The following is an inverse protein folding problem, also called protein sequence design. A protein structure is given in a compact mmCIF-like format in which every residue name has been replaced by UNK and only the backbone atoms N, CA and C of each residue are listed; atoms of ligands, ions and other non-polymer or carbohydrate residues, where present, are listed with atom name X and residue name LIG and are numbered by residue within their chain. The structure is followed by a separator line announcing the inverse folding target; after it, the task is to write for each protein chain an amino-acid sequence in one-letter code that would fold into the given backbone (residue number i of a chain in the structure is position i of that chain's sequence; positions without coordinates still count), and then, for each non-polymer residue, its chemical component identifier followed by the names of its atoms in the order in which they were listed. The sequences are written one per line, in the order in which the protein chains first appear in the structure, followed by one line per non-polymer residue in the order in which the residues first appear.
data_IF_194027620774
#
_entry.id   IF_194027620774
#
_cell.length_a   1.000
_cell.length_b   1.000
_cell.length_c   1.000
_cell.angle_alpha   90.00
_cell.angle_beta   90.00
_cell.angle_gamma   90.00
#
_symmetry.space_group_name_H-M   'P 1'
#
loop_
_entity.id
_entity.type
_entity.pdbx_description
1 polymer ?
#
# COMPACT_ATOMS: atom_id res chain seq x y z
N UNK A 1 29.92 -21.55 18.56
CA UNK A 1 29.90 -21.12 17.71
C UNK A 1 28.69 -21.21 16.10
N UNK A 2 26.82 -21.30 17.02
CA UNK A 2 25.69 -21.60 16.76
C UNK A 2 24.99 -20.85 16.42
N UNK A 3 24.91 -19.30 16.30
CA UNK A 3 23.56 -18.41 16.83
C UNK A 3 23.90 -18.00 15.43
N UNK A 4 24.51 -17.75 14.57
CA UNK A 4 24.58 -16.78 13.49
C UNK A 4 23.70 -17.12 12.35
N UNK A 5 23.35 -18.13 11.76
CA UNK A 5 22.62 -18.82 10.87
C UNK A 5 21.09 -18.68 10.56
N UNK A 6 19.81 -18.45 12.10
CA UNK A 6 18.72 -18.32 12.03
C UNK A 6 18.29 -16.78 11.60
N UNK A 7 19.06 -15.61 11.53
CA UNK A 7 19.12 -14.53 11.43
C UNK A 7 18.92 -14.15 10.24
N UNK A 8 18.87 -14.90 9.18
CA UNK A 8 19.69 -14.49 7.24
C UNK A 8 18.38 -14.75 6.49
N UNK A 9 17.25 -15.35 6.98
CA UNK A 9 16.02 -15.75 6.46
C UNK A 9 14.84 -14.86 6.54
N UNK A 10 14.87 -13.76 7.42
CA UNK A 10 14.10 -13.03 7.90
C UNK A 10 14.58 -11.67 7.02
N UNK A 11 15.75 -11.54 6.42
CA UNK A 11 16.60 -10.22 5.73
C UNK A 11 16.13 -10.64 4.72
N UNK A 12 16.06 -11.31 4.04
CA UNK A 12 15.73 -11.49 2.16
C UNK A 12 14.99 -10.69 1.66
N UNK A 13 14.99 -9.61 0.89
CA UNK A 13 13.99 -9.16 0.17
C UNK A 13 13.38 -9.61 -0.64
N UNK A 14 12.01 -9.17 -0.17
CA UNK A 14 10.66 -10.16 -0.81
C UNK A 14 10.79 -9.41 -2.82
N UNK A 15 10.95 -11.19 -3.66
CA UNK A 15 10.24 -10.44 -4.67
C UNK A 15 9.63 -10.19 -4.89
N UNK A 16 9.00 -8.94 -5.72
CA UNK A 16 8.38 -8.17 -6.50
C UNK A 16 6.94 -8.35 -6.44
N UNK A 17 6.87 -9.09 -7.26
CA UNK A 17 6.01 -10.38 -7.59
C UNK A 17 5.08 -10.70 -6.35
N UNK A 18 5.85 -11.13 -5.25
CA UNK A 18 5.44 -11.35 -3.63
C UNK A 18 5.16 -10.50 -3.32
N UNK A 19 5.67 -9.02 -2.99
CA UNK A 19 5.21 -8.00 -2.57
C UNK A 19 3.86 -7.17 -3.38
N UNK A 20 3.73 -7.44 -4.40
CA UNK A 20 2.60 -7.24 -5.54
C UNK A 20 1.54 -7.84 -4.72
N UNK A 21 1.84 -9.28 -4.90
CA UNK A 21 0.62 -10.27 -4.34
C UNK A 21 -0.31 -10.26 -2.83
N UNK A 22 0.96 -9.65 -2.03
CA UNK A 22 0.68 -9.41 -0.67
C UNK A 22 0.23 -8.39 -0.33
N UNK A 23 0.25 -7.12 -1.23
CA UNK A 23 -0.34 -5.92 -1.60
C UNK A 23 -1.80 -6.21 -1.58
N UNK A 24 -2.02 -6.81 -2.64
CA UNK A 24 -3.31 -6.81 -3.23
C UNK A 24 -4.33 -7.77 -2.60
N UNK A 25 -3.71 -8.89 -1.72
CA UNK A 25 -4.75 -9.42 -0.64
C UNK A 25 -5.06 -8.04 0.36
N UNK A 26 -3.76 -7.73 0.65
CA UNK A 26 -4.31 -6.70 1.77
C UNK A 26 -4.87 -5.72 1.07
N UNK A 27 -5.67 -4.93 0.27
CA UNK A 27 -6.65 -4.34 -0.62
C UNK A 27 -7.97 -4.69 -0.15
N UNK A 28 -7.92 -5.96 -0.32
CA UNK A 28 -9.23 -7.08 -0.45
C UNK A 28 -9.66 -6.96 -2.05
N UNK A 29 -10.61 -8.19 -2.48
CA UNK A 29 -10.93 -8.46 -3.31
C UNK A 29 -11.97 -7.15 -3.72
N UNK A 30 -12.81 -6.35 -3.63
CA UNK A 30 -13.45 -5.10 -4.08
C UNK A 30 -12.47 -3.57 -4.82
N UNK A 31 -11.34 -3.39 -3.63
CA UNK A 31 -10.28 -2.68 -4.05
C UNK A 31 -9.77 -3.09 -5.36
N UNK A 32 -8.94 -4.39 -5.39
CA UNK A 32 -8.28 -4.97 -5.89
C UNK A 32 -9.20 -5.04 -7.70
N UNK A 33 -10.65 -5.15 -7.28
CA UNK A 33 -11.30 -5.20 -8.99
C UNK A 33 -11.43 -3.92 -9.45
N UNK A 34 -11.27 -2.71 -8.73
CA UNK A 34 -11.15 -1.63 -9.39
C UNK A 34 -10.08 -0.84 -9.70
N UNK A 35 -8.79 -1.36 -9.04
CA UNK A 35 -7.47 -0.82 -9.49
C UNK A 35 -6.93 -2.00 -10.74
N UNK A 36 -7.81 -2.85 -11.00
CA UNK A 36 -7.54 -4.01 -12.26
C UNK A 36 -8.18 -3.46 -13.70
N UNK A 37 -9.39 -3.04 -13.54
CA UNK A 37 -10.06 -2.02 -14.79
C UNK A 37 -8.93 -1.08 -15.12
N UNK A 38 -8.09 -0.75 -14.87
CA UNK A 38 -6.91 0.55 -14.89
C UNK A 38 -5.51 -0.01 -15.56
N UNK A 39 -5.72 -1.66 -15.72
CA UNK A 39 -4.76 -2.95 -16.05
C UNK A 39 -4.74 -2.84 -17.13
N UNK A 40 -3.35 -3.68 -18.21
CA UNK A 40 -3.97 -4.14 -19.35
C UNK A 40 -4.17 -5.97 -19.45
N UNK A 41 -4.32 -6.57 -20.08
CA UNK A 41 -4.94 -7.89 -20.15
C UNK A 41 -3.66 -8.57 -19.28
N UNK A 42 -2.15 -8.29 -19.57
CA UNK A 42 -0.96 -8.93 -19.54
C UNK A 42 -0.23 -8.73 -18.03
N UNK A 43 -0.96 -7.41 -17.68
CA UNK A 43 -0.27 -7.13 -15.98
C UNK A 43 -1.77 -7.92 -14.80
N UNK A 44 -2.81 -7.78 -15.52
CA UNK A 44 -3.79 -8.69 -15.04
C UNK A 44 -3.45 -10.04 -14.63
N UNK A 45 -2.93 -10.20 -15.66
CA UNK A 45 -2.43 -12.07 -15.77
C UNK A 45 -1.52 -12.34 -14.75
N UNK A 46 -0.50 -11.17 -14.86
CA UNK A 46 0.48 -11.62 -13.94
C UNK A 46 1.12 -10.79 -12.67
N UNK A 47 0.03 -10.26 -11.80
CA UNK A 47 -0.53 -10.12 -10.63
C UNK A 47 -1.15 -11.46 -10.05
N UNK A 48 -2.67 -12.01 -10.92
CA UNK A 48 -3.42 -12.89 -10.76
C UNK A 48 -2.58 -14.21 -10.19
N UNK A 49 -1.28 -14.43 -11.28
CA UNK A 49 -0.37 -15.74 -11.22
C UNK A 49 0.48 -15.26 -10.09
N UNK A 50 1.08 -14.20 -9.69
CA UNK A 50 1.12 -13.78 -8.28
C UNK A 50 0.60 -13.96 -7.17
N UNK A 51 -0.52 -13.53 -6.88
CA UNK A 51 -1.62 -13.68 -6.09
C UNK A 51 -1.87 -15.43 -5.98
N UNK A 52 -2.45 -16.13 -6.87
CA UNK A 52 -2.63 -17.68 -7.01
C UNK A 52 -1.63 -18.46 -6.44
N UNK A 53 -0.17 -17.53 -6.73
CA UNK A 53 1.27 -18.35 -6.11
C UNK A 53 1.52 -18.19 -4.46
N UNK A 54 0.69 -17.49 -3.95
CA UNK A 54 1.12 -16.82 -2.90
C UNK A 54 0.81 -17.79 -1.48
N UNK A 55 1.85 -18.43 -0.96
CA UNK A 55 1.39 -19.11 -0.02
C UNK A 55 1.19 -17.95 1.62
N UNK A 56 1.21 -18.96 2.70
CA UNK A 56 1.30 -18.58 3.62
C UNK A 56 1.88 -17.03 3.91
N UNK A 57 1.18 -15.79 3.81
CA UNK A 57 1.74 -14.33 4.63
C UNK A 57 1.89 -14.35 6.51
N UNK A 58 2.82 -14.22 6.56
CA UNK A 58 2.49 -13.51 7.93
C UNK A 58 2.38 -12.18 7.99
N UNK A 59 1.82 -12.03 9.73
CA UNK A 59 1.53 -10.58 9.78
C UNK A 59 2.70 -9.52 9.54
N UNK A 60 3.94 -9.67 9.79
CA UNK A 60 5.34 -8.93 9.52
C UNK A 60 5.94 -8.86 8.31
N UNK A 61 5.57 -10.06 7.34
CA UNK A 61 5.29 -9.73 5.38
C UNK A 61 4.53 -8.36 5.30
N UNK A 62 3.32 -8.97 5.89
CA UNK A 62 2.41 -7.49 5.64
C UNK A 62 2.66 -6.57 5.64
N UNK A 63 2.59 -6.25 6.76
CA UNK A 63 3.36 -4.53 7.75
C UNK A 63 4.39 -4.50 6.82
N UNK A 64 5.23 -5.13 6.39
CA UNK A 64 6.82 -4.53 5.95
C UNK A 64 6.70 -4.06 4.54
N UNK A 65 5.23 -4.89 3.95
CA UNK A 65 5.01 -4.61 2.26
C UNK A 65 4.21 -3.24 2.38
N UNK A 66 3.48 -3.04 3.07
CA UNK A 66 2.42 -1.90 3.55
C UNK A 66 3.40 -0.63 3.79
N UNK A 67 4.55 -1.15 4.52
CA UNK A 67 5.29 0.08 5.08
C UNK A 67 5.61 0.47 4.23
N UNK A 68 6.66 -0.16 3.07
CA UNK A 68 7.69 0.26 1.77
C UNK A 68 6.74 0.56 0.72
N UNK A 69 5.37 0.47 0.07
CA UNK A 69 3.86 0.43 -0.42
C UNK A 69 3.65 2.43 0.50
N UNK A 70 3.84 2.78 1.40
CA UNK A 70 3.23 3.84 2.03
C UNK A 70 5.05 4.99 1.99
N UNK A 71 5.85 4.49 1.92
CA UNK A 71 7.02 5.61 1.82
C UNK A 71 6.87 5.42 -0.16
N UNK A 72 6.41 4.99 -0.89
CA UNK A 72 6.57 5.01 -2.25
C UNK A 72 5.05 5.94 -2.32
N UNK A 73 3.87 6.00 -2.12
CA UNK A 73 3.00 6.82 -1.49
C UNK A 73 3.66 8.51 -1.63
N UNK A 74 3.88 8.66 -0.14
CA UNK A 74 4.06 9.79 0.37
C UNK A 74 5.59 9.99 -0.47
N UNK A 75 6.99 9.46 -0.90
CA UNK A 75 7.59 9.93 -2.31
C UNK A 75 6.93 10.30 -3.68
N UNK A 76 5.93 10.15 -3.40
CA UNK A 76 5.07 10.52 -5.03
C UNK A 76 4.45 11.65 -5.15
N UNK A 77 3.52 12.14 -4.20
CA UNK A 77 1.97 12.85 -3.50
C UNK A 77 2.43 14.16 -2.92
N UNK A 78 3.48 14.18 -2.00
CA UNK A 78 2.93 14.47 -0.65
C UNK A 78 4.22 15.16 -0.47
N UNK A 79 5.52 15.35 -0.98
CA UNK A 79 6.82 15.77 -0.63
C UNK A 79 6.54 17.50 -1.72
N UNK A 80 5.29 17.24 -2.37
CA UNK A 80 5.33 18.37 -3.03
C UNK A 80 4.29 19.47 -2.28
N UNK A 81 3.10 18.89 -1.31
CA UNK A 81 1.65 19.63 -1.32
C UNK A 81 1.83 20.21 0.50
N UNK A 82 2.68 19.44 1.22
CA UNK A 82 2.59 19.29 2.41
C UNK A 82 1.70 18.67 3.56
N UNK A 83 1.50 19.00 4.54
CA UNK A 83 0.78 17.82 5.69
C UNK A 83 -0.89 18.52 5.43
N UNK A 84 -0.59 20.00 5.06
CA UNK A 84 -1.95 20.92 5.16
C UNK A 84 -3.17 20.55 4.12
N UNK A 85 -2.26 20.51 2.64
CA UNK A 85 -3.27 20.21 1.41
C UNK A 85 -3.89 18.54 1.55
N UNK A 86 -2.45 17.75 1.87
CA UNK A 86 -3.52 16.61 1.92
C UNK A 86 -4.29 16.81 2.77
N UNK A 87 -4.15 16.93 4.25
CA UNK A 87 -5.74 16.91 5.40
C UNK A 87 -6.36 17.80 5.00
N UNK A 88 -6.44 18.50 3.93
CA UNK A 88 -7.70 18.96 3.35
C UNK A 88 -8.06 18.22 2.37
N UNK A 89 -7.46 17.46 1.50
CA UNK A 89 -7.62 16.41 0.14
C UNK A 89 -8.55 15.33 0.69
N UNK A 90 -7.90 15.17 2.26
CA UNK A 90 -8.15 13.90 2.67
C UNK A 90 -9.56 13.56 3.71
N UNK A 91 -10.30 14.92 4.10
CA UNK A 91 -11.38 15.91 4.33
C UNK A 91 -12.35 16.09 3.24
N UNK A 92 -12.24 16.53 2.06
CA UNK A 92 -13.44 16.91 1.51
C UNK A 92 -13.44 15.60 0.58
N UNK A 93 -12.94 14.50 0.17
CA UNK A 93 -13.03 13.20 -0.27
C UNK A 93 -14.08 12.66 1.19
N UNK A 94 -13.76 12.52 2.42
CA UNK A 94 -14.58 12.03 3.65
C UNK A 94 -15.96 12.45 3.53
N UNK A 95 -15.74 13.75 4.04
CA UNK A 95 -17.12 14.57 4.25
C UNK A 95 -17.48 15.67 3.49
N UNK A 96 -17.22 15.93 2.48
CA UNK A 96 -17.65 17.07 1.04
C UNK A 96 -16.72 18.53 1.70
N UNK A 97 -16.39 19.20 0.73
CA UNK A 97 -15.67 20.39 0.74
C UNK A 97 -16.22 21.42 1.68
N UNK A 98 -17.47 21.37 1.99
CA UNK A 98 -17.69 22.49 2.79
C UNK A 98 -17.56 22.03 4.52
N UNK A 99 -17.96 20.74 5.10
CA UNK A 99 -17.27 20.57 6.30
C UNK A 99 -15.71 19.69 6.15
N UNK A 100 -15.06 19.78 5.32
CA UNK A 100 -13.77 19.81 5.40
C UNK A 100 -13.19 21.66 5.76
N UNK A 101 -13.93 22.12 4.91
CA UNK A 101 -13.25 23.66 5.46
C UNK A 101 -13.75 24.15 6.63
N UNK A 102 -14.76 23.59 7.19
CA UNK A 102 -14.93 24.30 8.84
C UNK A 102 -14.44 23.28 9.31
N UNK A 103 -13.84 22.00 9.60
CA UNK A 103 -13.06 21.58 10.19
C UNK A 103 -11.53 22.19 10.39
N UNK A 104 -11.06 22.84 8.71
CA UNK A 104 -10.04 22.60 9.00
C UNK A 104 -9.73 24.51 9.66
N UNK A 105 -10.99 25.21 9.38
CA UNK A 105 -10.56 26.78 9.87
C UNK A 105 -10.76 26.37 11.66
N UNK A 106 -11.05 25.13 12.07
CA UNK A 106 -10.87 25.18 14.24
C UNK A 106 -9.61 24.46 14.24
N UNK A 107 -8.55 23.82 13.35
CA UNK A 107 -7.75 23.40 13.85
C UNK A 107 -6.27 24.44 13.33
N UNK A 108 -6.54 25.41 12.63
CA UNK A 108 -5.20 26.25 12.06
C UNK A 108 -5.18 27.24 13.17
#
# INVERSE_FOLDING_TARGET
MAQRNANRADEAELPIGQKLAILFVALGQETCGEVMKFLSDYEIEEITQAVANLKTVTVEMQDKVLEEFEQHLLAGEWVRQGGMDFARGALERAVGPRKAQEILDRVA
#
